data_IF_431052997938
#
_entry.id   IF_431052997938
#
_cell.length_a   1.000
_cell.length_b   1.000
_cell.length_c   1.000
_cell.angle_alpha   90.00
_cell.angle_beta   90.00
_cell.angle_gamma   90.00
#
_symmetry.space_group_name_H-M   'P 1'
#
loop_
_entity.id
_entity.type
_entity.pdbx_description
1 polymer ?
#
# COMPACT_ATOMS: atom_id res chain seq x y z
N UNK A 1 19.00 -8.58 35.14
CA UNK A 1 19.72 -8.31 33.76
C UNK A 1 19.67 -7.57 32.87
N UNK A 2 20.65 -6.45 32.41
CA UNK A 2 20.62 -5.18 32.12
C UNK A 2 20.23 -5.76 30.61
N UNK A 3 19.19 -5.07 29.74
CA UNK A 3 19.07 -5.31 29.13
C UNK A 3 19.59 -4.09 27.82
N UNK A 4 21.09 -4.97 26.80
CA UNK A 4 21.67 -4.21 26.08
C UNK A 4 20.98 -3.84 24.77
N UNK A 5 20.34 -2.47 24.63
CA UNK A 5 19.72 -2.36 23.46
C UNK A 5 20.69 -2.83 22.30
N UNK A 6 20.70 -3.75 21.72
CA UNK A 6 21.28 -4.09 20.47
C UNK A 6 20.94 -3.39 19.26
N UNK A 7 22.02 -2.66 18.92
CA UNK A 7 22.01 -1.92 17.62
C UNK A 7 21.74 -2.32 16.64
N UNK A 8 20.05 -2.34 16.25
CA UNK A 8 19.60 -2.61 15.15
C UNK A 8 20.31 -1.71 14.01
N UNK A 9 20.72 -2.37 12.54
CA UNK A 9 21.29 -2.04 12.09
C UNK A 9 20.36 -0.61 11.36
N UNK A 10 21.29 0.80 11.16
CA UNK A 10 20.60 2.17 11.05
C UNK A 10 19.95 1.72 9.70
N UNK A 11 20.08 1.31 8.97
CA UNK A 11 19.68 1.12 7.60
C UNK A 11 18.57 0.45 7.15
N UNK A 12 18.07 -0.11 8.05
CA UNK A 12 16.92 -1.22 7.27
C UNK A 12 15.55 -0.62 7.05
N UNK A 13 15.43 -0.34 5.79
CA UNK A 13 14.15 0.83 4.63
C UNK A 13 13.05 0.40 5.37
N UNK A 14 12.39 -0.55 5.90
CA UNK A 14 11.17 -1.31 6.50
C UNK A 14 10.82 -0.44 7.93
N UNK A 15 12.14 -0.62 9.15
CA UNK A 15 12.22 0.03 9.79
C UNK A 15 12.03 1.63 9.80
N UNK A 16 12.72 2.05 9.26
CA UNK A 16 13.12 3.73 8.77
C UNK A 16 11.40 3.63 8.38
N UNK A 17 11.13 3.32 7.31
CA UNK A 17 9.56 3.63 7.08
C UNK A 17 8.61 3.58 7.90
N UNK A 18 8.40 2.67 8.64
CA UNK A 18 7.67 2.49 10.11
C UNK A 18 8.20 3.61 10.71
N UNK A 19 9.63 4.18 10.87
CA UNK A 19 9.66 5.00 11.97
C UNK A 19 9.38 6.60 11.29
N UNK A 20 9.22 6.71 10.10
CA UNK A 20 9.04 7.94 9.53
C UNK A 20 7.88 8.43 10.04
N UNK A 21 7.12 7.02 8.91
CA UNK A 21 5.33 7.24 9.33
C UNK A 21 4.72 7.50 10.78
N UNK A 22 5.36 6.92 12.02
CA UNK A 22 5.02 7.31 13.12
C UNK A 22 5.40 8.58 13.31
N UNK A 23 6.55 9.27 13.11
CA UNK A 23 6.86 10.58 13.40
C UNK A 23 5.67 11.42 12.57
N UNK A 24 5.46 11.46 11.79
CA UNK A 24 4.57 11.91 10.57
C UNK A 24 3.03 12.03 11.50
N UNK A 25 2.50 10.43 11.79
CA UNK A 25 1.59 10.79 12.62
C UNK A 25 1.34 11.43 13.42
N UNK A 26 2.19 11.24 14.75
CA UNK A 26 2.80 11.88 15.66
C UNK A 26 2.41 13.84 15.77
N UNK A 27 3.06 13.96 14.48
CA UNK A 27 3.38 15.43 14.50
C UNK A 27 1.61 16.11 13.85
N UNK A 28 1.41 14.94 12.81
CA UNK A 28 -0.48 15.17 12.91
C UNK A 28 -1.19 15.33 13.83
N UNK A 29 -1.32 14.79 15.01
CA UNK A 29 -2.17 14.28 16.34
C UNK A 29 -1.70 15.93 17.12
N UNK A 30 -0.47 16.45 17.14
CA UNK A 30 0.27 17.86 17.28
C UNK A 30 -0.43 18.55 16.98
N UNK A 31 -1.09 18.47 15.54
CA UNK A 31 -1.12 19.69 14.45
C UNK A 31 0.21 20.69 13.69
N UNK A 32 1.11 20.11 13.98
CA UNK A 32 2.61 20.18 13.03
C UNK A 32 2.18 19.90 11.59
N UNK A 33 1.41 20.40 11.24
CA UNK A 33 0.96 20.02 9.76
C UNK A 33 2.53 20.01 8.97
N UNK A 34 3.14 20.98 8.92
CA UNK A 34 4.50 21.09 8.03
C UNK A 34 5.42 19.61 8.50
N UNK A 35 5.41 19.44 9.86
CA UNK A 35 6.22 18.54 10.25
C UNK A 35 5.92 17.36 9.33
N UNK A 36 4.33 16.67 9.91
CA UNK A 36 3.86 15.80 9.44
C UNK A 36 4.17 15.95 7.90
N UNK A 37 3.80 16.62 7.05
CA UNK A 37 4.10 16.32 5.78
C UNK A 37 5.36 15.90 5.23
N UNK A 38 6.40 16.70 5.50
CA UNK A 38 7.86 16.25 5.63
C UNK A 38 8.24 14.89 5.98
N UNK A 39 7.79 14.09 7.53
CA UNK A 39 7.65 13.31 7.89
C UNK A 39 7.20 11.86 6.50
N UNK A 40 5.93 12.32 6.12
CA UNK A 40 4.89 11.77 5.13
C UNK A 40 5.88 11.27 4.00
N UNK A 41 6.61 12.39 3.55
CA UNK A 41 7.28 12.71 2.11
C UNK A 41 8.63 12.07 2.40
N UNK A 42 8.92 11.57 3.21
CA UNK A 42 10.20 10.92 4.08
C UNK A 42 9.89 9.16 3.75
N UNK A 43 8.86 8.94 4.30
CA UNK A 43 7.94 7.65 4.28
C UNK A 43 7.81 7.06 2.98
N UNK A 44 7.44 8.28 2.26
CA UNK A 44 6.92 7.67 1.01
C UNK A 44 8.22 7.89 0.21
N UNK A 45 9.33 8.22 0.11
CA UNK A 45 10.19 8.27 -1.10
C UNK A 45 10.86 6.65 -0.73
N UNK A 46 11.05 6.15 0.84
CA UNK A 46 11.32 4.92 1.36
C UNK A 46 10.39 3.99 0.87
N UNK A 47 9.41 4.34 0.52
CA UNK A 47 8.60 3.46 0.57
C UNK A 47 8.39 3.09 -1.66
N UNK A 48 8.79 4.32 -2.28
CA UNK A 48 9.77 4.15 -3.49
C UNK A 48 10.72 3.38 -3.86
N UNK A 49 11.97 3.44 -2.94
CA UNK A 49 12.63 3.01 -3.33
C UNK A 49 13.17 1.72 -2.79
N UNK A 50 12.13 0.95 -1.74
CA UNK A 50 12.23 -0.24 -1.71
C UNK A 50 11.91 -1.02 -2.65
N UNK A 51 12.93 -2.08 -2.41
CA UNK A 51 12.99 -3.20 -3.80
C UNK A 51 11.94 -4.23 -2.92
N UNK A 52 11.36 -4.67 -2.93
CA UNK A 52 10.12 -6.09 -2.20
C UNK A 52 9.85 -7.43 -3.30
N UNK A 53 10.08 -8.35 -2.55
CA UNK A 53 9.46 -9.09 -3.40
C UNK A 53 8.29 -9.36 -3.95
N UNK A 54 8.26 -9.55 -4.98
CA UNK A 54 6.78 -10.25 -5.71
C UNK A 54 5.59 -10.53 -4.88
N UNK A 55 5.85 -10.99 -3.70
CA UNK A 55 4.94 -11.36 -2.50
C UNK A 55 4.51 -10.34 -1.78
N UNK A 56 5.03 -9.71 -1.09
CA UNK A 56 4.63 -8.43 -1.19
C UNK A 56 4.53 -7.02 -1.55
N UNK A 57 4.25 -7.08 -2.72
CA UNK A 57 4.40 -6.02 -3.91
C UNK A 57 2.90 -5.35 -3.36
N UNK A 58 1.50 -6.39 -3.07
CA UNK A 58 0.37 -5.48 -2.54
C UNK A 58 0.14 -4.77 -1.30
N UNK A 59 1.14 -5.23 -0.47
CA UNK A 59 1.35 -4.43 0.42
C UNK A 59 2.13 -3.14 0.44
N UNK A 60 3.24 -3.19 -0.05
CA UNK A 60 4.16 -2.05 -0.25
C UNK A 60 3.30 -1.36 -1.46
N UNK A 61 2.76 -1.34 -2.56
CA UNK A 61 1.43 -0.28 -3.19
C UNK A 61 0.15 -0.16 -2.15
N UNK A 62 -0.21 -0.63 -1.41
CA UNK A 62 -1.23 -0.19 -0.43
C UNK A 62 -0.78 1.04 0.59
N UNK A 63 0.64 0.61 1.21
CA UNK A 63 1.30 1.50 1.90
C UNK A 63 1.59 2.81 1.34
N UNK A 64 2.09 2.55 0.11
CA UNK A 64 3.01 3.89 -0.74
C UNK A 64 1.37 4.87 -1.13
N UNK A 65 -0.04 3.87 -1.36
CA UNK A 65 -1.05 4.93 -1.66
C UNK A 65 -1.54 5.41 -0.47
N UNK A 66 -1.28 4.77 0.62
CA UNK A 66 -1.64 5.62 2.02
C UNK A 66 -1.00 6.86 2.17
N UNK A 67 0.29 6.55 2.21
CA UNK A 67 1.29 7.76 2.29
C UNK A 67 0.75 8.50 1.55
N UNK A 68 0.74 8.47 -0.11
CA UNK A 68 0.35 9.15 -0.83
C UNK A 68 -0.67 9.75 -0.84
N UNK A 69 -2.25 9.48 -0.04
CA UNK A 69 -3.19 10.08 0.53
C UNK A 69 -2.99 11.04 1.30
N UNK A 70 -2.28 10.69 2.65
CA UNK A 70 -2.10 11.51 3.61
C UNK A 70 -1.15 12.53 3.24
N UNK A 71 -0.19 12.65 1.99
CA UNK A 71 0.61 14.02 1.60
C UNK A 71 -0.28 14.70 0.64
N UNK A 72 -1.26 13.86 -0.04
CA UNK A 72 -2.25 15.01 -0.92
C UNK A 72 -3.32 15.96 -0.02
N UNK A 73 -3.75 15.05 1.15
CA UNK A 73 -4.93 15.74 1.91
C UNK A 73 -3.80 17.00 2.60
N UNK A 74 -3.16 16.52 3.40
CA UNK A 74 -1.93 17.69 4.09
C UNK A 74 -1.65 19.16 3.17
N UNK A 75 -1.15 18.64 1.61
CA UNK A 75 -1.23 19.47 0.74
C UNK A 75 -2.21 20.54 0.41
N UNK A 76 -3.34 19.71 0.50
CA UNK A 76 -4.87 20.30 0.36
C UNK A 76 -4.95 21.60 1.51
N UNK A 77 -5.04 21.02 2.97
CA UNK A 77 -4.78 21.42 4.21
C UNK A 77 -4.36 22.82 4.37
N UNK A 78 -3.35 22.60 3.62
CA UNK A 78 -2.02 23.61 3.78
C UNK A 78 -2.16 24.60 2.60
N UNK A 79 -3.41 24.56 1.90
CA UNK A 79 -4.05 25.38 0.55
C UNK A 79 -2.63 25.22 -0.55
N UNK A 80 -1.93 24.17 -0.68
CA UNK A 80 -1.30 24.15 -1.91
C UNK A 80 -1.32 22.92 -2.92
N UNK A 81 -2.66 23.56 -3.61
CA UNK A 81 -2.90 21.68 -4.05
C UNK A 81 -2.55 21.37 -5.43
N UNK A 82 -1.49 22.56 -6.07
CA UNK A 82 -0.63 21.74 -7.31
C UNK A 82 0.57 20.98 -6.54
N UNK A 83 1.12 21.34 -5.65
CA UNK A 83 1.43 20.15 -4.68
C UNK A 83 1.05 19.01 -4.49
N UNK A 84 -0.13 19.06 -4.45
CA UNK A 84 -0.72 17.68 -4.10
C UNK A 84 -0.90 16.93 -5.18
N UNK A 85 -1.66 17.46 -6.24
CA UNK A 85 -1.49 17.13 -8.01
C UNK A 85 -0.05 17.05 -8.30
N UNK A 86 0.86 17.45 -8.09
CA UNK A 86 2.57 17.07 -8.56
C UNK A 86 2.96 16.15 -8.00
N UNK A 87 2.43 15.78 -6.63
CA UNK A 87 2.84 14.30 -5.79
C UNK A 87 1.67 13.49 -6.32
N UNK A 88 0.38 13.58 -6.33
CA UNK A 88 -0.30 12.59 -7.41
C UNK A 88 0.15 11.91 -8.72
N UNK A 89 0.59 12.64 -9.26
CA UNK A 89 1.31 12.53 -10.53
C UNK A 89 2.23 12.01 -10.87
N UNK A 90 3.73 11.97 -9.51
CA UNK A 90 4.66 11.44 -9.36
C UNK A 90 3.93 9.79 -8.74
N UNK A 91 3.12 9.78 -7.92
CA UNK A 91 2.72 8.21 -7.41
C UNK A 91 2.56 7.67 -8.66
N UNK A 92 1.27 8.33 -9.59
CA UNK A 92 0.91 7.71 -10.65
C UNK A 92 2.12 6.78 -11.61
N UNK A 93 3.14 7.80 -11.97
CA UNK A 93 4.46 7.59 -12.81
C UNK A 93 5.42 6.37 -11.33
N UNK A 94 5.28 6.16 -10.46
CA UNK A 94 5.89 5.50 -9.64
C UNK A 94 5.84 4.19 -9.71
N UNK A 95 4.34 4.13 -9.52
CA UNK A 95 3.51 2.56 -9.25
C UNK A 95 2.39 2.40 -10.42
N UNK A 96 2.13 2.97 -10.90
CA UNK A 96 1.08 2.73 -11.87
C UNK A 96 1.61 1.57 -13.15
N UNK A 97 3.24 1.57 -13.62
CA UNK A 97 3.65 0.75 -14.07
C UNK A 97 4.37 -0.28 -13.99
N UNK A 98 4.65 -0.34 -12.78
CA UNK A 98 4.88 -1.71 -11.47
C UNK A 98 4.63 -2.47 -12.46
N UNK A 99 5.43 -3.25 -12.32
CA UNK A 99 5.12 -5.51 -12.75
C UNK A 99 4.68 -5.80 -11.68
N UNK A 100 3.45 -6.64 -11.97
CA UNK A 100 2.78 -7.20 -10.92
C UNK A 100 3.41 -8.53 -10.98
N UNK A 101 3.14 -8.97 -9.52
CA UNK A 101 3.88 -10.21 -8.87
C UNK A 101 2.86 -11.55 -9.17
N UNK A 102 3.02 -12.23 -8.86
CA UNK A 102 2.40 -13.34 -9.40
C UNK A 102 1.09 -13.65 -7.74
N UNK A 103 -0.04 -12.98 -7.96
CA UNK A 103 -0.69 -13.47 -6.79
C UNK A 103 -2.69 -13.66 -6.79
N UNK A 104 -2.96 -14.64 -6.08
CA UNK A 104 -2.82 -16.08 -6.04
C UNK A 104 -2.52 -16.45 -7.63
N UNK A 105 -3.04 -15.41 -8.80
CA UNK A 105 -2.52 -16.45 -9.81
C UNK A 105 -2.10 -14.82 -10.96
N UNK A 106 -1.65 -14.52 -11.92
CA UNK A 106 -1.20 -13.68 -12.62
C UNK A 106 -2.47 -13.02 -13.23
N UNK A 107 -3.50 -13.57 -13.46
CA UNK A 107 -4.79 -13.13 -13.69
C UNK A 107 -5.53 -12.54 -12.42
N UNK A 108 -4.98 -12.83 -11.57
CA UNK A 108 -5.91 -11.96 -10.41
C UNK A 108 -5.17 -10.99 -9.60
N UNK A 109 -3.80 -10.95 -10.03
CA UNK A 109 -2.76 -9.85 -9.55
C UNK A 109 -3.25 -8.84 -10.83
N UNK A 110 -3.12 -8.89 -11.75
CA UNK A 110 -3.72 -7.86 -13.06
C UNK A 110 -4.72 -7.19 -12.96
N UNK A 111 -6.42 -8.13 -12.30
CA UNK A 111 -7.75 -7.56 -11.51
C UNK A 111 -7.04 -6.37 -10.40
N UNK A 112 -6.86 -7.14 -9.41
CA UNK A 112 -6.34 -6.64 -8.00
C UNK A 112 -5.54 -5.18 -8.23
N UNK A 113 -4.67 -5.05 -9.03
CA UNK A 113 -4.08 -3.66 -9.58
C UNK A 113 -4.71 -2.86 -10.23
N UNK A 114 -5.78 -3.32 -11.25
CA UNK A 114 -6.41 -2.31 -12.17
C UNK A 114 -7.78 -1.65 -11.17
N UNK A 115 -7.77 -2.84 -10.29
CA UNK A 115 -8.56 -2.42 -9.24
C UNK A 115 -8.15 -0.91 -8.00
N UNK A 116 -6.67 -1.24 -8.00
CA UNK A 116 -6.25 -0.54 -6.97
C UNK A 116 -5.98 0.67 -7.75
N UNK A 117 -5.54 0.78 -9.25
CA UNK A 117 -5.26 2.22 -9.20
C UNK A 117 -6.61 2.86 -9.85
N UNK A 118 -7.70 2.32 -9.60
CA UNK A 118 -8.94 3.13 -9.87
C UNK A 118 -9.55 3.47 -8.31
N UNK A 119 -9.22 2.54 -7.35
CA UNK A 119 -9.30 3.40 -6.03
C UNK A 119 -8.31 4.50 -5.90
N UNK A 120 -6.86 4.35 -6.48
CA UNK A 120 -6.33 5.58 -5.80
C UNK A 120 -6.91 7.12 -6.69
N UNK A 121 -7.04 6.40 -7.71
CA UNK A 121 -7.84 7.94 -8.61
C UNK A 121 -9.11 8.19 -7.74
N UNK A 122 -9.74 7.14 -7.52
CA UNK A 122 -11.33 7.78 -7.06
C UNK A 122 -10.98 8.73 -5.31
N UNK A 123 -10.13 7.72 -4.98
CA UNK A 123 -9.33 8.78 -3.29
C UNK A 123 -8.82 10.02 -3.63
N UNK A 124 -8.47 10.18 -4.62
CA UNK A 124 -7.66 11.69 -4.51
C UNK A 124 -8.94 12.71 -5.57
N UNK A 125 -9.92 11.94 -6.47
CA UNK A 125 -10.86 12.67 -6.96
C UNK A 125 -11.75 13.22 -5.64
N UNK A 126 -11.90 12.42 -4.74
CA UNK A 126 -12.69 12.96 -3.26
C UNK A 126 -12.10 14.17 -2.66
N UNK A 127 -10.77 13.38 -2.01
CA UNK A 127 -9.92 14.62 -1.57
C UNK A 127 -10.08 15.97 -2.50
N UNK A 128 -9.97 16.45 -3.22
CA UNK A 128 -9.61 16.87 -4.04
C UNK A 128 -10.85 18.12 -4.14
N UNK A 129 -12.16 16.80 -4.67
CA UNK A 129 -13.31 17.70 -4.64
C UNK A 129 -13.61 18.00 -2.99
N UNK A 130 -13.80 17.55 -1.78
CA UNK A 130 -13.76 18.06 -0.50
C UNK A 130 -12.61 19.16 -0.01
N UNK A 131 -11.64 19.17 -0.78
CA UNK A 131 -10.53 20.91 -0.59
C UNK A 131 -11.23 21.65 -1.77
N UNK A 132 -11.95 21.62 -2.76
CA UNK A 132 -12.58 22.51 -3.61
C UNK A 132 -13.71 23.26 -2.85
N UNK A 133 -14.40 22.07 -1.96
CA UNK A 133 -16.03 22.41 -1.33
C UNK A 133 -15.36 23.23 -0.34
N UNK A 134 -14.41 23.36 0.29
CA UNK A 134 -13.50 23.97 1.48
C UNK A 134 -12.84 25.40 0.80
N UNK A 135 -13.07 25.26 0.00
CA UNK A 135 -12.66 26.96 -0.54
C UNK A 135 -11.30 27.30 -0.77
N UNK A 136 -10.40 26.22 -0.97
CA UNK A 136 -9.27 25.77 -2.38
C UNK A 136 -9.17 26.41 -3.71
N UNK A 137 -9.13 27.19 -4.25
CA UNK A 137 -9.19 27.63 -5.48
C UNK A 137 -9.11 26.75 -6.80
N UNK A 138 -9.99 26.43 -7.49
CA UNK A 138 -9.65 25.94 -8.37
C UNK A 138 -9.41 26.34 -9.62
N UNK A 139 -8.12 25.42 -10.13
CA UNK A 139 -7.85 25.57 -11.05
C UNK A 139 -8.94 25.13 -12.47
N UNK A 140 -9.39 26.17 -13.73
CA UNK A 140 -9.79 25.63 -14.26
C UNK A 140 -9.57 24.12 -15.59
N UNK A 141 -8.04 24.14 -15.25
CA UNK A 141 -8.02 22.84 -16.15
C UNK A 141 -7.57 21.83 -15.41
N UNK A 142 -7.78 21.62 -14.07
CA UNK A 142 -7.55 21.07 -13.20
C UNK A 142 -9.16 20.59 -12.12
N UNK A 143 -9.94 19.78 -12.81
CA UNK A 143 -10.96 18.94 -11.88
C UNK A 143 -10.80 18.07 -11.42
N UNK A 144 -11.88 17.59 -10.28
CA UNK A 144 -11.73 16.42 -9.87
C UNK A 144 -12.25 15.48 -10.68
N UNK A 145 -13.13 15.46 -11.68
CA UNK A 145 -13.70 14.97 -12.63
C UNK A 145 -13.01 13.92 -13.57
N UNK A 146 -12.00 14.84 -13.94
CA UNK A 146 -10.75 13.67 -14.80
C UNK A 146 -10.28 12.42 -14.02
N UNK A 147 -10.05 12.92 -12.79
CA UNK A 147 -9.78 11.61 -11.62
C UNK A 147 -10.89 10.33 -11.98
N UNK A 148 -11.96 11.06 -11.31
CA UNK A 148 -13.02 10.21 -11.55
C UNK A 148 -13.34 9.37 -12.93
N UNK A 149 -12.86 10.29 -14.42
CA UNK A 149 -13.26 9.43 -16.08
C UNK A 149 -11.62 8.44 -15.81
N UNK A 150 -10.47 8.76 -15.01
CA UNK A 150 -9.48 7.72 -15.21
C UNK A 150 -10.29 6.30 -14.37
N UNK A 151 -10.27 6.99 -12.79
CA UNK A 151 -11.10 5.65 -11.89
C UNK A 151 -12.21 4.44 -13.10
N UNK A 152 -12.81 5.23 -13.54
CA UNK A 152 -14.02 4.57 -14.41
C UNK A 152 -13.41 3.78 -15.39
N UNK A 153 -12.19 4.28 -16.01
CA UNK A 153 -11.53 3.62 -17.06
C UNK A 153 -11.03 2.35 -16.20
N UNK A 154 -10.35 2.67 -15.75
CA UNK A 154 -9.41 1.40 -14.24
C UNK A 154 -10.91 0.33 -14.45
N UNK A 155 -11.81 0.67 -13.72
CA UNK A 155 -12.87 -0.12 -13.37
C UNK A 155 -13.63 -1.08 -14.48
N UNK A 156 -13.86 -0.17 -15.70
CA UNK A 156 -13.87 -0.86 -16.50
C UNK A 156 -13.03 -1.98 -17.20
N UNK A 157 -11.85 -1.88 -17.37
CA UNK A 157 -10.98 -2.60 -17.44
C UNK A 157 -10.46 -3.71 -16.38
N UNK A 158 -10.88 -3.75 -15.08
CA UNK A 158 -10.91 -4.51 -14.17
C UNK A 158 -12.31 -5.33 -14.56
N UNK A 159 -13.50 -5.23 -14.52
CA UNK A 159 -14.51 -5.72 -15.21
C UNK A 159 -14.27 -6.45 -16.46
N UNK A 160 -13.69 -5.75 -17.64
CA UNK A 160 -13.34 -6.87 -18.69
C UNK A 160 -12.52 -8.68 -18.25
N UNK A 161 -11.78 -7.70 -17.83
CA UNK A 161 -10.50 -9.17 -16.79
C UNK A 161 -11.40 -9.93 -16.62
N UNK A 162 -11.89 -9.81 -15.00
CA UNK A 162 -13.27 -10.60 -14.34
C UNK A 162 -13.68 -11.54 -15.50
N UNK A 163 -14.60 -10.87 -15.91
CA UNK A 163 -15.73 -11.76 -17.35
C UNK A 163 -15.20 -12.84 -18.05
N UNK A 164 -13.29 -12.17 -18.50
CA UNK A 164 -12.49 -13.12 -19.52
C UNK A 164 -12.46 -14.43 -18.05
N UNK A 165 -12.04 -13.97 -16.64
CA UNK A 165 -11.63 -15.15 -15.96
C UNK A 165 -12.82 -15.93 -15.73
N UNK A 166 -13.81 -15.39 -15.66
CA UNK A 166 -15.08 -16.41 -15.17
C UNK A 166 -15.70 -16.98 -16.35
N UNK A 167 -15.21 -16.68 -17.80
CA UNK A 167 -15.53 -17.27 -18.63
C UNK A 167 -14.50 -18.84 -18.78
N UNK A 168 -13.01 -18.29 -18.99
CA UNK A 168 -12.22 -19.31 -18.85
C UNK A 168 -12.03 -20.79 -17.90
N UNK A 169 -12.76 -19.79 -16.69
CA UNK A 169 -12.97 -21.16 -15.22
C UNK A 169 -14.29 -21.99 -15.33
N UNK A 170 -15.30 -21.65 -16.33
CA UNK A 170 -16.52 -22.24 -16.57
C UNK A 170 -16.17 -23.17 -17.63
N UNK A 171 -15.07 -23.16 -18.33
CA UNK A 171 -14.73 -23.72 -19.59
C UNK A 171 -13.84 -24.73 -18.58
N UNK A 172 -13.14 -24.54 -17.55
CA UNK A 172 -12.17 -26.02 -16.80
C UNK A 172 -13.30 -26.17 -16.12
N UNK A 173 -13.82 -27.74 -15.94
CA UNK A 173 -14.41 -28.41 -15.26
C UNK A 173 -13.69 -28.45 -13.63
N UNK A 174 -14.88 -27.85 -12.82
CA UNK A 174 -14.42 -27.44 -11.26
C UNK A 174 -14.04 -28.79 -10.85
N UNK A 175 -12.52 -28.67 -10.83
CA UNK A 175 -11.75 -29.43 -10.12
C UNK A 175 -11.66 -29.08 -8.68
N UNK A 176 -12.34 -29.32 -7.90
CA UNK A 176 -11.98 -29.12 -6.28
C UNK A 176 -11.10 -28.95 -5.96
N UNK A 177 -10.45 -28.18 -6.16
CA UNK A 177 -8.82 -27.76 -5.51
C UNK A 177 -9.63 -27.47 -4.39
N UNK A 178 -8.84 -28.44 -2.79
CA UNK A 178 -8.57 -29.04 -2.11
C UNK A 178 -7.70 -28.17 -1.35
N UNK A 179 -8.24 -26.43 -0.82
CA UNK A 179 -7.09 -25.69 -0.05
C UNK A 179 -6.84 -26.60 0.83
N UNK A 180 -5.86 -27.25 1.60
CA UNK A 180 -5.72 -28.14 2.21
C UNK A 180 -5.22 -26.54 3.04
N UNK A 181 -6.20 -25.92 3.65
CA UNK A 181 -6.19 -24.80 4.36
C UNK A 181 -5.99 -25.72 5.91
N UNK A 182 -4.94 -26.22 6.48
CA UNK A 182 -4.31 -26.84 7.72
C UNK A 182 -5.10 -25.38 8.46
N UNK A 183 -5.99 -25.58 9.31
CA UNK A 183 -6.40 -24.30 9.76
C UNK A 183 -6.02 -25.12 11.29
N UNK A 184 -5.00 -25.85 11.71
CA UNK A 184 -3.98 -25.81 12.55
C UNK A 184 -2.78 -25.64 12.83
N UNK A 185 -2.42 -24.92 11.28
CA UNK A 185 -1.06 -24.46 11.46
C UNK A 185 -1.22 -23.12 12.25
N UNK A 186 -0.26 -22.79 12.92
CA UNK A 186 -0.09 -21.86 13.45
C UNK A 186 -0.09 -20.22 12.54
N UNK A 187 -1.37 -19.44 12.86
CA UNK A 187 -1.32 -18.30 12.52
C UNK A 187 -0.24 -17.48 12.77
N UNK A 188 1.12 -17.17 12.35
CA UNK A 188 2.07 -16.59 12.89
C UNK A 188 1.74 -14.97 13.48
N UNK A 189 1.01 -14.25 12.38
CA UNK A 189 0.31 -13.01 12.34
C UNK A 189 -1.36 -13.16 11.98
N UNK A 190 -2.28 -12.21 12.81
CA UNK A 190 -3.46 -11.81 12.36
C UNK A 190 -3.29 -11.01 10.83
N UNK A 191 -4.14 -11.23 9.53
CA UNK A 191 -4.08 -10.31 8.84
C UNK A 191 -3.37 -10.70 7.54
N UNK A 192 -2.47 -12.00 7.23
CA UNK A 192 -1.79 -12.54 6.63
C UNK A 192 -2.86 -13.16 5.48
N UNK A 193 -2.74 -13.31 4.42
CA UNK A 193 -3.15 -13.82 3.11
C UNK A 193 -3.12 -15.25 3.23
N UNK A 194 -4.28 -15.91 3.22
CA UNK A 194 -4.22 -17.31 3.56
C UNK A 194 -3.85 -18.50 2.59
N UNK A 195 -2.88 -17.86 1.53
CA UNK A 195 -2.51 -18.54 0.71
C UNK A 195 -1.00 -18.58 0.60
N UNK A 196 -0.34 -17.38 1.48
CA UNK A 196 1.01 -17.50 1.92
C UNK A 196 1.33 -18.95 2.79
N UNK A 197 2.29 -19.68 2.14
CA UNK A 197 2.50 -21.15 2.73
C UNK A 197 3.81 -19.95 4.13
N UNK A 198 3.18 -20.51 5.13
CA UNK A 198 4.46 -20.48 6.46
C UNK A 198 6.03 -21.15 6.17
N UNK A 199 6.42 -21.92 5.16
CA UNK A 199 7.58 -22.37 4.97
C UNK A 199 8.20 -20.89 4.35
N UNK A 200 7.56 -20.51 3.39
CA UNK A 200 8.36 -18.94 2.04
C UNK A 200 8.35 -17.76 3.40
N UNK A 201 7.51 -17.61 4.48
CA UNK A 201 7.42 -16.45 5.20
C UNK A 201 8.70 -16.60 6.10
N UNK A 202 8.90 -17.97 6.72
CA UNK A 202 9.65 -18.46 7.42
C UNK A 202 11.08 -18.60 6.64
N UNK A 203 11.48 -18.87 5.78
CA UNK A 203 12.86 -18.62 5.03
C UNK A 203 13.07 -17.06 4.81
N UNK A 204 12.03 -16.29 4.71
CA UNK A 204 12.63 -14.63 4.74
C UNK A 204 12.90 -14.47 6.42
N UNK A 205 12.01 -15.00 7.20
CA UNK A 205 12.45 -14.68 8.92
C UNK A 205 13.87 -15.67 9.02
N UNK A 206 14.20 -16.31 8.35
CA UNK A 206 15.38 -16.41 8.66
C UNK A 206 16.73 -15.17 8.60
N UNK A 207 16.23 -14.35 7.29
CA UNK A 207 17.27 -13.00 7.34
C UNK A 207 16.95 -12.16 8.70
N UNK A 208 15.75 -12.37 9.61
CA UNK A 208 15.31 -11.42 10.43
C UNK A 208 15.31 -12.04 11.62
N UNK A 209 15.92 -12.97 11.63
CA UNK A 209 15.98 -13.93 13.40
C UNK A 209 16.05 -12.97 14.61
N UNK A 210 16.61 -11.52 14.58
CA UNK A 210 16.37 -10.90 15.72
C UNK A 210 15.21 -9.99 15.94
N UNK A 211 13.97 -10.29 15.09
CA UNK A 211 12.54 -9.65 15.24
C UNK A 211 11.99 -10.69 15.16
N UNK A 212 11.81 -11.46 15.07
CA UNK A 212 11.11 -13.40 15.49
C UNK A 212 11.39 -13.44 16.79
N UNK A 213 12.50 -13.79 17.03
CA UNK A 213 13.20 -13.76 18.75
C UNK A 213 12.39 -13.21 19.25
N UNK A 214 12.57 -11.31 19.23
CA UNK A 214 12.31 -10.86 20.04
C UNK A 214 10.42 -10.70 20.10
N UNK A 215 9.81 -10.74 19.10
CA UNK A 215 8.02 -10.95 18.97
C UNK A 215 7.80 -12.26 20.15
N UNK A 216 8.58 -13.09 19.76
CA UNK A 216 7.85 -14.20 20.62
C UNK A 216 8.53 -14.83 22.30
N UNK A 217 9.47 -13.78 22.19
CA UNK A 217 9.61 -13.35 23.74
C UNK A 217 8.87 -12.63 24.78
N UNK A 218 8.29 -11.49 23.97
CA UNK A 218 7.30 -10.36 24.18
C UNK A 218 6.04 -11.28 24.76
N UNK A 219 5.16 -12.55 23.47
CA UNK A 219 4.31 -13.46 24.19
C UNK A 219 4.36 -14.24 25.13
N UNK A 220 5.92 -14.59 25.35
CA UNK A 220 6.27 -15.80 26.45
C UNK A 220 6.47 -15.07 27.78
N UNK A 221 6.36 -13.77 28.20
CA UNK A 221 6.15 -13.42 29.66
C UNK A 221 5.00 -12.50 29.77
#
# INVERSE_FOLDING_TARGET
KKIRARSVPNNDQQVLLRQQFKLAFISELREDRHSSLRYYKQAYQIAADLEMLELFIYELINIAGFLNYKICELNFILNSPLEALNQFRKHSSNFFNRQMGNYPSKELAIIEFELWKSQQNRLFADLFNFAVSNGVAAYASQNPGRFLEEAASYLKKANSLIRQLKTKNAQQQRQPCSINLDLNAPTIYFGHRPWLNNETILAEMKGNLQLVEHAAKICLE
#
